data_IF_159379315750
#
_entry.id   IF_159379315750
#
_cell.length_a   1.000
_cell.length_b   1.000
_cell.length_c   1.000
_cell.angle_alpha   90.00
_cell.angle_beta   90.00
_cell.angle_gamma   90.00
#
_symmetry.space_group_name_H-M   'P 1'
#
loop_
_entity.id
_entity.type
_entity.pdbx_description
1 polymer ?
#
# COMPACT_ATOMS: atom_id res chain seq x y z
N UNK A 1 -4.62 44.31 -67.50
CA UNK A 1 -4.41 45.13 -65.97
C UNK A 1 -5.07 45.12 -64.72
N UNK A 2 -4.70 44.07 -64.19
CA UNK A 2 -5.70 43.66 -62.44
C UNK A 2 -5.96 44.89 -61.51
N UNK A 3 -7.24 44.77 -61.67
CA UNK A 3 -7.82 45.43 -60.55
C UNK A 3 -8.14 45.33 -59.70
N UNK A 4 -7.28 45.47 -58.01
CA UNK A 4 -7.05 45.58 -56.68
C UNK A 4 -8.66 45.91 -56.31
N UNK A 5 -9.20 44.89 -55.25
CA UNK A 5 -10.25 44.88 -54.57
C UNK A 5 -9.93 44.60 -53.39
N UNK A 6 -9.83 45.44 -52.02
CA UNK A 6 -9.76 45.28 -51.27
C UNK A 6 -10.53 45.92 -49.60
N UNK A 7 -11.12 44.88 -49.87
CA UNK A 7 -12.88 44.98 -48.53
C UNK A 7 -12.33 44.50 -47.19
N UNK A 8 -12.52 45.61 -46.50
CA UNK A 8 -11.61 45.79 -45.31
C UNK A 8 -13.11 45.08 -44.28
N UNK A 9 -13.44 44.04 -43.71
CA UNK A 9 -14.15 43.47 -42.99
C UNK A 9 -13.72 43.22 -41.80
N UNK A 10 -13.50 44.01 -40.69
CA UNK A 10 -13.46 44.18 -39.18
C UNK A 10 -14.71 43.10 -38.49
N UNK A 11 -14.02 42.14 -38.14
CA UNK A 11 -15.24 41.21 -37.61
C UNK A 11 -14.50 41.24 -35.88
N UNK A 12 -14.95 41.82 -35.09
CA UNK A 12 -14.32 42.07 -33.82
C UNK A 12 -15.28 40.63 -32.99
N UNK A 13 -14.46 39.13 -33.06
CA UNK A 13 -14.75 38.18 -32.37
C UNK A 13 -14.23 38.20 -31.16
N UNK A 14 -14.73 38.93 -30.03
CA UNK A 14 -14.62 38.90 -28.96
C UNK A 14 -14.96 37.64 -27.92
N UNK A 15 -13.91 36.46 -28.08
CA UNK A 15 -13.95 35.40 -27.52
C UNK A 15 -13.67 35.75 -26.53
N UNK A 16 -14.47 35.53 -25.35
CA UNK A 16 -14.17 35.32 -23.75
C UNK A 16 -13.95 33.98 -23.57
N UNK A 17 -12.78 33.72 -23.68
CA UNK A 17 -11.86 32.48 -23.28
C UNK A 17 -12.21 32.37 -21.30
N UNK A 18 -13.71 32.09 -20.96
CA UNK A 18 -12.97 31.38 -19.71
C UNK A 18 -12.27 30.95 -19.41
N UNK A 19 -10.67 31.30 -18.46
CA UNK A 19 -9.90 30.74 -17.72
C UNK A 19 -10.36 30.19 -16.55
N UNK A 20 -11.29 28.48 -16.91
CA UNK A 20 -11.25 28.20 -16.00
C UNK A 20 -9.44 27.73 -15.06
N UNK A 21 -10.13 28.32 -13.93
CA UNK A 21 -9.40 28.04 -13.09
C UNK A 21 -9.17 26.65 -12.52
N UNK A 22 -8.17 25.55 -13.62
CA UNK A 22 -7.72 24.29 -12.96
C UNK A 22 -7.37 24.97 -11.45
N UNK A 23 -7.84 24.56 -10.25
CA UNK A 23 -6.86 24.52 -8.95
C UNK A 23 -5.88 23.52 -9.14
N UNK A 24 -4.64 23.85 -8.97
CA UNK A 24 -3.68 23.02 -9.32
C UNK A 24 -4.04 22.51 -7.70
N UNK A 25 -4.40 21.89 -7.15
CA UNK A 25 -4.76 20.71 -6.22
C UNK A 25 -3.06 20.21 -5.80
N UNK A 26 -2.34 20.87 -5.06
CA UNK A 26 -0.72 19.90 -5.33
C UNK A 26 -1.01 18.61 -5.39
N UNK A 27 -0.57 17.34 -6.45
CA UNK A 27 -0.78 16.33 -6.06
C UNK A 27 -0.46 14.97 -4.88
N UNK A 28 -1.48 14.93 -4.25
CA UNK A 28 -1.23 14.16 -2.72
C UNK A 28 0.02 13.61 -3.29
N UNK A 29 1.05 13.11 -2.81
CA UNK A 29 1.87 12.29 -3.50
C UNK A 29 1.80 10.83 -3.27
N UNK A 30 1.29 9.68 -3.91
CA UNK A 30 1.08 8.76 -3.63
C UNK A 30 1.69 8.00 -2.47
N UNK A 31 1.05 7.34 -1.29
CA UNK A 31 1.71 7.44 -0.17
C UNK A 31 2.79 6.34 -0.33
N UNK A 32 4.10 6.66 0.28
CA UNK A 32 4.97 5.89 -0.46
C UNK A 32 4.58 4.33 0.03
N UNK A 33 5.48 3.38 0.07
CA UNK A 33 5.18 1.82 0.26
C UNK A 33 5.12 1.76 2.04
N UNK A 34 5.97 2.70 2.17
CA UNK A 34 6.34 2.43 4.17
C UNK A 34 5.16 3.10 4.67
N UNK A 35 4.78 4.64 3.95
CA UNK A 35 3.41 4.87 4.65
C UNK A 35 2.35 4.06 5.06
N UNK A 36 2.06 3.31 3.76
CA UNK A 36 0.97 2.22 3.55
C UNK A 36 1.16 1.56 4.51
N UNK A 37 2.67 0.72 4.49
CA UNK A 37 2.91 -0.34 5.18
C UNK A 37 2.82 -0.19 7.33
N UNK A 38 3.38 1.44 7.00
CA UNK A 38 3.22 1.64 8.45
C UNK A 38 1.43 1.71 9.13
N UNK A 39 0.66 2.44 8.15
CA UNK A 39 -0.81 2.08 8.62
C UNK A 39 -1.01 0.59 8.46
N UNK A 40 -1.43 -0.14 7.79
CA UNK A 40 -1.67 -1.60 7.56
C UNK A 40 -1.03 -2.08 9.28
N UNK A 41 0.28 -2.12 9.36
CA UNK A 41 0.58 -2.44 11.11
C UNK A 41 0.11 -1.97 12.44
N UNK A 42 -0.19 -1.02 11.93
CA UNK A 42 -0.98 -0.05 12.95
C UNK A 42 -2.30 -0.28 13.06
N UNK A 43 -3.16 -0.87 11.94
CA UNK A 43 -4.22 -1.10 12.06
C UNK A 43 -4.50 -2.74 12.81
N UNK A 44 -3.06 -3.77 12.69
CA UNK A 44 -3.17 -4.28 13.65
C UNK A 44 -2.57 -4.65 15.14
N UNK A 45 -2.56 -3.27 15.67
CA UNK A 45 -2.20 -2.67 16.76
C UNK A 45 -0.61 -2.74 16.78
N UNK A 46 0.13 -3.12 15.88
CA UNK A 46 1.34 -3.34 15.58
C UNK A 46 2.42 -1.74 15.54
N UNK A 47 2.62 -1.24 16.77
CA UNK A 47 3.44 0.34 16.49
C UNK A 47 5.06 0.17 16.48
N UNK A 48 5.46 1.51 16.77
CA UNK A 48 7.48 1.13 16.76
C UNK A 48 7.39 1.08 18.07
N UNK A 49 6.51 1.13 19.26
CA UNK A 49 6.86 0.55 20.55
C UNK A 49 6.89 -1.37 20.52
N UNK A 50 5.94 -1.68 19.70
CA UNK A 50 5.59 -2.73 19.53
C UNK A 50 6.78 -3.90 19.52
N UNK A 51 7.14 -5.23 19.78
CA UNK A 51 8.34 -6.10 19.35
C UNK A 51 7.54 -6.75 17.78
N UNK A 52 8.48 -6.96 17.19
CA UNK A 52 7.64 -7.47 16.05
C UNK A 52 7.30 -5.86 14.72
N UNK A 53 7.23 -4.51 14.85
CA UNK A 53 7.69 -3.45 14.35
C UNK A 53 7.99 -3.78 12.88
N UNK A 54 9.45 -3.88 13.19
CA UNK A 54 10.67 -4.04 11.95
C UNK A 54 10.20 -4.44 11.01
N UNK A 55 9.82 -6.14 11.70
CA UNK A 55 9.31 -7.59 10.92
C UNK A 55 7.94 -7.02 9.96
N UNK A 56 7.15 -6.54 10.94
CA UNK A 56 6.11 -6.41 10.08
C UNK A 56 5.79 -4.94 9.04
N UNK A 57 6.70 -4.38 9.34
CA UNK A 57 7.09 -2.72 8.42
C UNK A 57 7.31 -3.23 7.18
N UNK A 58 8.97 -3.98 8.08
CA UNK A 58 10.02 -4.67 6.37
C UNK A 58 9.12 -5.22 5.18
N UNK A 59 8.13 -6.64 5.71
CA UNK A 59 7.33 -7.48 5.42
C UNK A 59 6.26 -7.10 4.06
N UNK A 60 5.53 -6.07 5.18
CA UNK A 60 4.46 -5.12 4.31
C UNK A 60 5.12 -4.06 3.23
N UNK A 61 6.07 -3.51 3.73
CA UNK A 61 6.74 -2.63 2.81
C UNK A 61 7.15 -3.21 1.43
N UNK A 62 7.41 -4.74 1.34
CA UNK A 62 7.82 -5.00 0.46
C UNK A 62 6.81 -5.50 -0.88
N UNK A 63 5.83 -6.17 0.44
CA UNK A 63 4.47 -6.87 -0.36
C UNK A 63 3.72 -5.56 -1.09
N UNK A 64 4.06 -4.03 -0.72
CA UNK A 64 3.23 -3.03 -1.34
C UNK A 64 3.75 -2.47 -2.29
N UNK A 65 4.93 -3.00 -2.23
CA UNK A 65 6.23 -2.42 -3.56
C UNK A 65 5.96 -3.69 -5.03
N UNK A 66 5.89 -4.80 -4.49
CA UNK A 66 5.35 -5.99 -4.93
C UNK A 66 3.76 -5.68 -5.87
N UNK A 67 3.04 -4.71 -5.02
CA UNK A 67 1.88 -4.25 -6.01
C UNK A 67 0.79 -5.32 -5.22
N UNK A 68 0.98 -5.94 -4.47
CA UNK A 68 0.28 -7.10 -3.75
C UNK A 68 0.18 -6.84 -2.09
N UNK A 69 -0.78 -5.48 -1.84
CA UNK A 69 -1.53 -5.30 -0.40
C UNK A 69 -2.43 -6.21 0.37
N UNK A 70 -2.93 -7.19 -0.22
CA UNK A 70 -3.62 -8.45 0.47
C UNK A 70 -2.42 -8.90 1.21
N UNK A 71 -1.02 -9.48 0.62
CA UNK A 71 0.10 -9.84 1.49
C UNK A 71 0.48 -8.79 2.54
N UNK A 72 0.23 -7.55 2.22
CA UNK A 72 1.26 -6.91 2.77
C UNK A 72 -0.11 -6.95 4.70
N UNK A 73 -1.39 -7.09 4.56
CA UNK A 73 -2.49 -7.24 5.42
C UNK A 73 -1.90 -7.93 6.00
N UNK A 74 -1.97 -9.34 5.06
CA UNK A 74 -1.75 -10.87 6.17
C UNK A 74 -0.18 -11.04 7.10
N UNK A 75 1.00 -10.47 6.70
CA UNK A 75 2.43 -10.25 7.23
C UNK A 75 1.99 -9.37 8.60
N UNK A 76 0.87 -8.32 8.67
CA UNK A 76 0.48 -7.70 9.41
C UNK A 76 -0.40 -8.19 10.87
N UNK A 77 -1.37 -9.57 10.16
CA UNK A 77 -2.04 -10.10 11.21
C UNK A 77 -0.87 -12.01 11.53
N UNK A 78 -0.01 -12.36 10.48
CA UNK A 78 0.62 -12.79 10.97
C UNK A 78 1.76 -12.16 12.40
N UNK A 79 2.04 -11.06 12.49
CA UNK A 79 2.65 -10.50 13.17
C UNK A 79 1.73 -10.37 14.59
N UNK A 80 0.64 -9.67 14.96
CA UNK A 80 -0.23 -9.80 15.89
C UNK A 80 -0.77 -10.81 16.21
N UNK A 81 -0.87 -12.14 15.16
CA UNK A 81 -1.33 -13.09 16.12
C UNK A 81 0.16 -13.70 16.61
N UNK A 82 1.03 -14.18 16.12
CA UNK A 82 2.64 -13.95 17.12
C UNK A 82 2.82 -13.67 18.17
N UNK A 83 2.42 -11.67 18.37
CA UNK A 83 2.12 -11.18 19.60
C UNK A 83 1.69 -11.75 20.49
N UNK A 84 0.16 -11.88 20.08
CA UNK A 84 -0.48 -12.69 21.09
C UNK A 84 -0.76 -14.39 21.21
N UNK A 85 -0.21 -14.34 20.80
CA UNK A 85 0.31 -16.27 21.10
C UNK A 85 1.44 -16.44 22.47
N UNK A 86 2.49 -15.11 21.83
CA UNK A 86 3.55 -14.97 23.16
C UNK A 86 3.03 -14.42 24.30
N UNK A 87 2.21 -13.73 24.37
CA UNK A 87 1.44 -12.84 25.55
C UNK A 87 0.56 -13.93 25.89
N UNK A 88 -0.52 -14.48 25.45
CA UNK A 88 -0.58 -15.82 25.94
C UNK A 88 0.04 -16.90 26.79
N UNK A 89 0.75 -17.09 26.40
CA UNK A 89 2.56 -18.47 26.52
C UNK A 89 2.47 -18.13 27.89
N UNK A 90 2.30 -16.14 28.49
CA UNK A 90 2.59 -15.63 30.29
C UNK A 90 4.31 -14.83 29.71
N UNK A 91 4.71 -14.64 28.25
CA UNK A 91 5.73 -14.55 28.08
C UNK A 91 5.24 -12.38 28.03
N UNK A 92 6.51 -11.77 28.66
CA UNK A 92 6.14 -10.59 29.42
C UNK A 92 6.90 -9.81 27.95
N UNK A 93 6.88 -8.94 27.32
CA UNK A 93 7.50 -8.06 26.49
C UNK A 93 8.86 -7.53 27.09
N UNK A 94 9.51 -7.02 26.07
CA UNK A 94 10.87 -6.63 26.46
C UNK A 94 11.95 -7.93 27.17
N UNK A 95 11.42 -9.09 27.37
CA UNK A 95 12.02 -9.95 27.45
C UNK A 95 12.70 -10.84 26.56
N UNK A 96 13.75 -11.84 26.49
CA UNK A 96 14.40 -12.07 25.74
C UNK A 96 13.91 -13.69 25.03
N UNK A 97 12.96 -14.36 26.37
CA UNK A 97 11.89 -15.04 25.70
C UNK A 97 10.84 -14.71 25.44
N UNK A 98 10.45 -14.05 25.59
CA UNK A 98 9.02 -13.15 24.16
C UNK A 98 9.59 -12.64 22.93
N UNK A 99 10.95 -12.04 23.03
CA UNK A 99 11.62 -12.00 21.55
C UNK A 99 11.69 -13.20 20.80
N UNK A 100 12.32 -14.64 21.41
CA UNK A 100 12.56 -15.61 20.61
C UNK A 100 11.31 -16.66 20.41
N UNK A 101 10.03 -15.81 21.11
CA UNK A 101 8.68 -16.63 20.94
C UNK A 101 8.37 -15.85 19.81
N UNK A 102 8.58 -14.69 19.25
CA UNK A 102 7.67 -13.85 18.43
C UNK A 102 9.01 -13.95 16.79
N UNK A 103 9.87 -14.30 16.85
CA UNK A 103 10.79 -14.76 16.17
C UNK A 103 10.32 -16.20 15.71
N UNK A 104 10.18 -17.17 16.65
CA UNK A 104 9.63 -18.41 16.25
C UNK A 104 8.10 -18.23 15.50
N UNK A 105 6.95 -17.95 15.88
CA UNK A 105 6.05 -17.83 16.13
C UNK A 105 5.52 -17.14 14.81
N UNK A 106 6.34 -15.70 14.52
CA UNK A 106 5.94 -15.02 12.89
C UNK A 106 6.97 -15.89 11.85
N UNK A 107 7.94 -16.35 12.11
CA UNK A 107 8.75 -17.24 11.52
C UNK A 107 7.17 -18.26 10.56
N UNK A 108 7.40 -19.17 11.72
CA UNK A 108 6.26 -20.26 11.44
C UNK A 108 4.89 -20.06 10.82
N UNK A 109 4.69 -18.78 10.93
CA UNK A 109 2.88 -18.31 10.63
C UNK A 109 3.43 -17.73 9.05
N UNK A 110 4.34 -17.06 8.77
CA UNK A 110 4.85 -16.58 7.65
C UNK A 110 5.27 -17.76 6.25
N UNK A 111 5.92 -19.07 6.55
CA UNK A 111 5.38 -20.11 6.09
C UNK A 111 4.16 -20.44 5.23
N UNK A 112 3.29 -20.56 5.75
CA UNK A 112 1.75 -20.46 5.47
C UNK A 112 1.11 -19.89 5.05
N UNK A 113 1.77 -18.71 4.50
CA UNK A 113 1.24 -17.37 3.77
C UNK A 113 1.56 -17.79 2.10
N UNK A 114 2.33 -18.37 1.85
CA UNK A 114 2.46 -18.10 0.61
C UNK A 114 2.10 -20.10 0.27
N UNK A 115 2.09 -20.73 1.28
CA UNK A 115 1.20 -22.08 0.90
C UNK A 115 -0.36 -22.46 0.18
N UNK A 116 -1.11 -21.14 1.16
CA UNK A 116 -2.58 -20.64 0.58
C UNK A 116 -2.50 -19.83 -0.81
N UNK A 117 -1.87 -20.43 -1.96
CA UNK A 117 -2.27 -20.09 -3.10
C UNK A 117 -3.73 -20.78 -3.38
N UNK A 118 -4.78 -20.60 -3.48
CA UNK A 118 -5.91 -20.35 -4.17
C UNK A 118 -5.37 -21.07 -5.88
N UNK A 119 -5.60 -22.14 -5.98
CA UNK A 119 -5.31 -22.36 -7.63
C UNK A 119 -6.24 -22.26 -8.42
N UNK A 120 -6.42 -21.09 -8.46
CA UNK A 120 -7.72 -20.64 -9.52
C UNK A 120 -6.86 -20.43 -11.13
N UNK A 121 -6.55 -21.41 -11.20
CA UNK A 121 -6.26 -21.07 -12.93
C UNK A 121 -6.04 -22.79 -13.68
N UNK A 122 -6.89 -23.31 -13.35
CA UNK A 122 -6.68 -24.54 -14.30
C UNK A 122 -8.14 -24.93 -14.81
N UNK A 123 -8.66 -24.19 -14.94
CA UNK A 123 -9.78 -24.33 -16.28
C UNK A 123 -9.80 -23.39 -17.17
N UNK A 124 -9.07 -23.09 -17.82
CA UNK A 124 -9.19 -22.27 -18.66
C UNK A 124 -8.04 -23.08 -20.25
N UNK A 125 -8.30 -24.82 -19.88
CA UNK A 125 -7.77 -25.67 -20.61
C UNK A 125 -8.72 -26.55 -21.72
N UNK A 126 -9.85 -26.02 -21.31
CA UNK A 126 -10.97 -26.86 -21.98
C UNK A 126 -11.85 -26.39 -22.56
N UNK A 127 -11.79 -25.04 -23.49
CA UNK A 127 -12.68 -24.29 -23.92
C UNK A 127 -12.45 -24.33 -25.51
#
# INVERSE_FOLDING_TARGET
MTRNQLNAGLALGSVFLMAGIVVLAPPVPPASAQSQAERICREQGITPKTEGYEYCLSQATRAIEWGKPEIAYTMARVTADARDSCLESGLSPATSGYENCMERETHARSLLVFTDEPQYDRDVAHQ
#
